data_IF_856765133005
#
_entry.id   IF_856765133005
#
_cell.length_a   1.000
_cell.length_b   1.000
_cell.length_c   1.000
_cell.angle_alpha   90.00
_cell.angle_beta   90.00
_cell.angle_gamma   90.00
#
_symmetry.space_group_name_H-M   'P 1'
#
loop_
_entity.id
_entity.type
_entity.pdbx_description
1 polymer ?
#
# COMPACT_ATOMS: atom_id res chain seq x y z
N UNK A 1 -8.76 16.91 20.00
CA UNK A 1 -7.34 17.67 19.19
C UNK A 1 -6.73 15.97 18.38
N UNK A 2 -6.86 15.63 17.01
CA UNK A 2 -6.34 14.84 16.36
C UNK A 2 -4.81 15.71 15.81
N UNK A 3 -3.99 14.67 16.75
CA UNK A 3 -2.36 15.04 15.88
C UNK A 3 -2.29 14.24 14.96
N UNK A 4 -1.51 14.50 14.34
CA UNK A 4 -0.83 13.83 12.60
C UNK A 4 0.19 13.57 13.51
N UNK A 5 0.16 11.64 12.81
CA UNK A 5 1.61 10.87 12.84
C UNK A 5 2.26 10.88 11.67
N UNK A 6 3.37 10.71 11.99
CA UNK A 6 4.27 10.93 11.00
C UNK A 6 4.37 10.08 10.17
N UNK A 7 3.37 9.58 8.92
CA UNK A 7 3.40 8.48 8.14
C UNK A 7 4.34 8.61 7.39
N UNK A 8 5.66 8.03 7.17
CA UNK A 8 6.72 7.66 6.38
C UNK A 8 6.02 7.00 4.91
N UNK A 9 5.66 7.32 3.67
CA UNK A 9 5.32 6.60 2.33
C UNK A 9 6.84 6.04 1.98
N UNK A 10 7.13 5.06 1.68
CA UNK A 10 7.88 5.14 0.82
C UNK A 10 8.13 4.96 -0.42
N UNK A 11 8.38 5.75 -1.39
CA UNK A 11 8.36 6.53 -2.25
C UNK A 11 8.63 5.31 -3.82
N UNK A 12 9.61 5.42 -3.62
CA UNK A 12 10.47 3.45 -3.87
C UNK A 12 10.51 2.32 -3.74
N UNK A 13 9.53 1.85 -3.10
CA UNK A 13 9.18 0.41 -3.31
C UNK A 13 10.31 -0.78 -3.86
N UNK A 14 11.43 -1.09 -3.19
CA UNK A 14 12.18 -1.74 -3.89
C UNK A 14 11.55 -3.37 -3.87
N UNK A 15 11.27 -3.75 -2.55
CA UNK A 15 10.73 -5.56 -1.99
C UNK A 15 9.15 -5.43 -2.13
N UNK A 16 8.77 -6.35 -2.06
CA UNK A 16 7.76 -7.39 -1.46
C UNK A 16 7.18 -6.81 -0.06
N UNK A 17 8.43 -6.45 0.54
CA UNK A 17 7.63 -6.37 2.52
C UNK A 17 7.45 -4.80 2.04
N UNK A 18 8.24 -4.11 1.58
CA UNK A 18 7.97 -2.37 1.26
C UNK A 18 6.89 -1.93 0.46
N UNK A 19 6.18 -3.00 -0.17
CA UNK A 19 4.80 -3.11 -1.05
C UNK A 19 3.56 -3.74 0.51
N UNK A 20 4.21 -4.23 0.99
CA UNK A 20 3.23 -4.85 2.45
C UNK A 20 2.77 -3.61 3.31
N UNK A 21 4.17 -2.86 3.57
CA UNK A 21 3.92 -1.82 4.79
C UNK A 21 3.42 -0.78 3.91
N UNK A 22 3.36 -0.63 2.89
CA UNK A 22 2.62 0.59 2.19
C UNK A 22 1.15 0.38 2.14
N UNK A 23 1.00 -0.80 1.68
CA UNK A 23 -0.22 -1.28 1.64
C UNK A 23 -1.52 -0.59 2.94
N UNK A 24 -0.43 -1.30 4.02
CA UNK A 24 -0.84 -1.00 5.27
C UNK A 24 -1.01 0.64 5.76
N UNK A 25 -0.33 1.21 5.54
CA UNK A 25 -0.14 2.72 5.46
C UNK A 25 -1.00 3.18 4.78
N UNK A 26 -1.54 2.96 3.52
CA UNK A 26 -3.04 3.27 2.89
C UNK A 26 -3.93 3.00 3.41
N UNK A 27 -3.63 1.70 3.97
CA UNK A 27 -5.18 1.21 4.48
C UNK A 27 -5.57 2.35 5.71
N UNK A 28 -4.58 2.35 6.49
CA UNK A 28 -4.88 3.45 7.49
C UNK A 28 -5.39 4.67 7.36
N UNK A 29 -4.68 5.37 6.69
CA UNK A 29 -5.16 6.71 6.01
C UNK A 29 -6.54 6.57 5.18
N UNK A 30 -6.97 5.40 4.47
CA UNK A 30 -8.08 5.10 3.57
C UNK A 30 -9.59 6.45 4.35
N UNK A 31 -9.99 5.93 5.63
CA UNK A 31 -10.70 6.29 6.03
C UNK A 31 -10.98 8.39 6.37
N UNK A 32 -9.13 8.65 6.43
CA UNK A 32 -8.92 9.80 6.72
C UNK A 32 -9.45 10.97 5.43
N UNK A 33 -8.86 10.21 4.22
CA UNK A 33 -8.65 10.89 2.87
C UNK A 33 -9.79 10.45 2.11
N UNK A 34 -10.46 9.58 2.05
CA UNK A 34 -11.73 8.82 1.10
C UNK A 34 -10.94 8.19 -0.05
N UNK A 35 -9.77 7.86 0.22
CA UNK A 35 -9.24 7.18 -0.81
C UNK A 35 -10.53 5.59 -1.15
N UNK A 36 -10.72 5.57 -2.70
CA UNK A 36 -11.54 4.39 -3.08
C UNK A 36 -10.58 3.51 -3.55
N UNK A 37 -11.15 1.89 -3.37
CA UNK A 37 -10.22 0.66 -3.75
C UNK A 37 -9.86 0.65 -5.31
N UNK A 38 -10.84 1.58 -5.94
CA UNK A 38 -10.06 1.81 -7.64
C UNK A 38 -9.03 2.75 -7.76
N UNK A 39 -8.75 3.29 -6.57
CA UNK A 39 -7.35 4.19 -6.65
C UNK A 39 -6.73 3.43 -6.41
N UNK A 40 -6.34 2.05 -5.48
CA UNK A 40 -5.84 1.26 -4.96
C UNK A 40 -5.47 -0.07 -5.91
N UNK A 41 -6.35 -0.30 -7.03
CA UNK A 41 -6.39 -1.12 -7.50
C UNK A 41 -4.85 -1.49 -8.34
N UNK A 42 -4.13 -0.84 -8.93
CA UNK A 42 -2.85 -0.88 -9.53
C UNK A 42 -2.13 -1.22 -8.17
N UNK A 43 -2.31 -1.06 -6.90
CA UNK A 43 -1.23 -1.32 -6.27
C UNK A 43 -1.83 -2.95 -6.19
N UNK A 44 -2.84 -3.61 -5.71
CA UNK A 44 -3.01 -4.80 -5.60
C UNK A 44 -3.27 -5.80 -6.69
N UNK A 45 -2.86 -5.13 -8.06
CA UNK A 45 -2.55 -5.94 -9.54
C UNK A 45 -1.18 -6.05 -9.59
N UNK A 46 -0.16 -4.98 -8.40
CA UNK A 46 1.07 -4.97 -8.68
C UNK A 46 1.64 -6.04 -7.10
N UNK A 47 0.92 -6.33 -6.34
CA UNK A 47 0.81 -6.96 -5.04
C UNK A 47 0.73 -9.18 -5.72
N UNK A 48 -0.61 -8.87 -6.21
CA UNK A 48 -0.84 -10.35 -7.00
C UNK A 48 0.31 -10.66 -7.92
N UNK A 49 0.55 -10.23 -8.85
CA UNK A 49 1.50 -10.41 -9.45
C UNK A 49 2.67 -10.78 -9.27
N UNK A 50 3.23 -9.84 -7.64
CA UNK A 50 4.29 -11.08 -7.12
C UNK A 50 4.21 -12.57 -7.06
N UNK A 51 2.94 -12.80 -6.39
CA UNK A 51 2.64 -13.97 -6.00
C UNK A 51 2.70 -15.24 -6.96
N UNK A 52 2.54 -14.65 -8.17
CA UNK A 52 2.80 -15.53 -9.71
C UNK A 52 4.16 -16.29 -9.81
N UNK A 53 5.22 -15.32 -9.65
CA UNK A 53 6.64 -15.17 -9.65
C UNK A 53 6.85 -16.20 -8.68
N UNK A 54 6.09 -17.28 -8.07
CA UNK A 54 6.73 -18.05 -6.59
C UNK A 54 5.86 -19.16 -7.20
N UNK A 55 5.58 -19.79 -8.40
CA UNK A 55 5.10 -20.81 -9.23
C UNK A 55 6.00 -21.32 -9.89
N UNK A 56 6.38 -22.62 -9.54
CA UNK A 56 7.60 -23.48 -10.77
C UNK A 56 7.42 -23.88 -11.87
#
# INVERSE_FOLDING_TARGET
>A
TIVPQQLTIEDNPKTLRDLHQLCGSINWVRPLLGITTEDLSPLFNLLKGCNDLDSP
#
